data_IF_786547809679
#
_entry.id   IF_786547809679
#
_cell.length_a   1.000
_cell.length_b   1.000
_cell.length_c   1.000
_cell.angle_alpha   90.00
_cell.angle_beta   90.00
_cell.angle_gamma   90.00
#
_symmetry.space_group_name_H-M   'P 1'
#
loop_
_entity.id
_entity.type
_entity.pdbx_description
1 polymer ?
#
# COMPACT_ATOMS: atom_id res chain seq x y z
N UNK A 1 14.45 10.54 2.25
CA UNK A 1 14.54 11.06 3.89
C UNK A 1 14.67 9.55 4.52
N UNK A 2 15.44 9.44 5.80
CA UNK A 2 15.41 8.30 6.54
C UNK A 2 15.07 8.87 7.74
N UNK A 3 13.62 7.90 7.43
CA UNK A 3 12.19 8.26 8.38
C UNK A 3 13.03 7.34 10.08
N UNK A 4 13.13 6.26 10.35
CA UNK A 4 13.59 5.26 11.66
C UNK A 4 14.37 4.45 11.12
N UNK A 5 15.19 4.09 12.04
CA UNK A 5 16.29 2.94 11.68
C UNK A 5 15.13 1.18 12.86
N UNK A 6 15.02 0.47 11.63
CA UNK A 6 14.30 -0.74 12.63
C UNK A 6 14.95 -2.04 12.88
N UNK A 7 15.36 -1.90 14.16
CA UNK A 7 16.09 -2.98 14.61
C UNK A 7 14.79 -4.09 14.69
N UNK A 8 15.55 -5.72 14.11
CA UNK A 8 15.25 -6.70 14.18
C UNK A 8 16.47 -7.37 14.92
N UNK A 9 15.66 -9.18 14.89
CA UNK A 9 16.34 -9.84 15.61
C UNK A 9 17.71 -10.33 14.71
N UNK A 10 17.95 -9.69 12.91
CA UNK A 10 18.85 -10.52 12.56
C UNK A 10 19.90 -8.98 11.78
N UNK A 11 19.16 -7.81 11.47
CA UNK A 11 19.52 -6.35 11.31
C UNK A 11 19.05 -5.65 12.00
N UNK A 12 19.93 -3.98 11.81
CA UNK A 12 19.48 -2.69 11.74
C UNK A 12 19.07 -2.27 10.39
N UNK A 13 18.27 -1.78 9.87
CA UNK A 13 17.53 -1.11 8.28
C UNK A 13 16.82 -0.07 8.96
N UNK A 14 17.40 0.68 7.95
CA UNK A 14 17.10 1.93 7.61
C UNK A 14 15.70 2.31 6.71
N UNK A 15 14.64 3.02 7.77
CA UNK A 15 13.04 3.04 7.01
C UNK A 15 13.12 4.16 6.04
N UNK A 16 13.63 4.56 4.49
CA UNK A 16 13.33 5.30 3.95
C UNK A 16 11.92 5.45 3.96
N UNK A 17 11.43 7.23 3.39
CA UNK A 17 10.40 7.40 3.41
C UNK A 17 9.82 7.50 1.72
N UNK A 18 8.99 6.57 1.62
CA UNK A 18 8.35 6.79 -0.20
C UNK A 18 7.52 7.92 -0.88
N UNK A 19 7.35 8.49 0.60
CA UNK A 19 6.32 10.05 0.35
C UNK A 19 6.94 11.11 0.64
N UNK A 20 7.09 12.30 -0.11
CA UNK A 20 7.50 13.43 0.26
C UNK A 20 6.27 13.74 1.34
N UNK A 21 6.60 14.85 2.49
CA UNK A 21 5.84 15.40 3.40
C UNK A 21 6.48 15.82 4.71
N UNK A 22 5.52 16.07 5.55
CA UNK A 22 6.08 16.24 7.32
C UNK A 22 5.65 15.70 7.68
N UNK A 23 6.50 14.82 8.68
CA UNK A 23 6.13 14.19 10.21
C UNK A 23 5.05 14.86 10.65
N UNK A 24 3.76 14.82 10.85
CA UNK A 24 2.90 14.97 11.73
C UNK A 24 2.40 14.37 12.71
N UNK A 25 2.83 13.28 12.65
CA UNK A 25 2.80 12.11 14.12
C UNK A 25 3.54 11.35 13.60
N UNK A 26 4.35 11.14 15.29
CA UNK A 26 5.14 10.02 15.60
C UNK A 26 4.25 8.63 16.82
N UNK A 27 4.05 7.47 15.96
CA UNK A 27 3.18 6.53 16.61
C UNK A 27 4.68 5.89 17.57
N UNK A 28 5.51 5.43 17.22
CA UNK A 28 6.75 5.13 18.27
C UNK A 28 7.51 5.78 18.50
N UNK A 29 7.93 5.96 19.58
CA UNK A 29 9.35 6.20 21.07
C UNK A 29 10.76 5.78 20.41
N UNK A 30 11.76 6.05 20.31
CA UNK A 30 13.14 5.59 20.28
C UNK A 30 12.94 4.68 20.86
N UNK A 31 13.54 3.23 20.57
CA UNK A 31 13.58 2.28 21.33
C UNK A 31 12.39 1.64 21.41
N UNK A 32 11.23 1.58 21.06
CA UNK A 32 9.80 1.34 21.33
C UNK A 32 9.80 -0.44 20.35
N UNK A 33 8.89 -0.96 20.93
CA UNK A 33 8.88 -2.41 20.14
C UNK A 33 7.64 -2.12 19.83
N UNK A 34 7.36 -1.98 18.38
CA UNK A 34 6.34 -1.53 17.62
C UNK A 34 5.87 -2.92 16.97
N UNK A 35 4.85 -3.32 16.72
CA UNK A 35 4.39 -4.89 15.97
C UNK A 35 4.39 -4.59 14.77
N UNK A 36 4.53 -5.69 13.73
CA UNK A 36 4.48 -5.46 12.32
C UNK A 36 2.77 -5.04 12.10
N UNK A 37 2.85 -3.86 10.95
CA UNK A 37 1.37 -3.30 10.64
C UNK A 37 0.68 -2.10 11.38
N UNK A 38 1.78 -2.23 12.91
CA UNK A 38 0.94 -0.95 13.77
C UNK A 38 1.65 0.71 13.18
N UNK A 39 0.89 1.61 13.47
CA UNK A 39 0.82 2.97 13.36
C UNK A 39 2.57 3.21 13.24
N UNK A 40 3.40 3.74 12.74
CA UNK A 40 4.78 3.85 12.89
C UNK A 40 4.38 5.65 13.11
N UNK A 41 4.12 5.76 12.31
CA UNK A 41 4.41 7.51 12.21
C UNK A 41 3.24 8.08 10.61
N UNK A 42 2.94 8.96 10.77
CA UNK A 42 2.17 9.88 9.81
C UNK A 42 2.83 11.16 9.19
N UNK A 43 2.23 10.58 7.97
CA UNK A 43 3.45 12.12 6.83
C UNK A 43 2.46 12.50 5.85
N UNK A 44 2.45 14.02 6.15
CA UNK A 44 1.80 14.45 5.11
C UNK A 44 1.66 16.26 4.88
N UNK A 45 0.79 16.64 4.17
CA UNK A 45 0.40 18.53 4.24
C UNK A 45 0.45 18.74 5.90
N UNK A 46 0.92 19.91 6.06
CA UNK A 46 0.85 20.86 7.23
C UNK A 46 -0.51 21.36 7.33
N UNK A 47 -1.30 21.04 8.34
CA UNK A 47 -2.53 21.62 8.77
C UNK A 47 -3.22 20.48 8.79
N UNK A 48 -2.99 18.58 8.16
CA UNK A 48 -3.63 17.51 8.15
C UNK A 48 -4.09 17.06 9.67
N UNK A 49 -5.35 17.19 9.82
CA UNK A 49 -5.76 16.33 10.58
C UNK A 49 -5.34 14.96 11.74
N UNK A 50 -4.27 14.71 11.88
CA UNK A 50 -3.59 13.65 12.09
C UNK A 50 -4.78 12.33 13.54
N UNK A 51 -5.84 13.41 14.53
CA UNK A 51 -5.97 12.49 15.41
C UNK A 51 -7.36 11.56 14.95
N UNK A 52 -7.95 12.15 13.98
CA UNK A 52 -9.22 11.12 12.93
C UNK A 52 -8.17 9.78 12.54
N UNK A 53 -7.09 10.34 12.18
CA UNK A 53 -6.87 8.93 11.09
C UNK A 53 -5.82 8.12 12.55
N UNK A 54 -5.11 8.20 13.26
CA UNK A 54 -4.33 7.90 15.21
C UNK A 54 -5.83 6.78 15.31
N UNK A 55 -6.97 7.57 15.36
CA UNK A 55 -7.98 6.63 16.27
C UNK A 55 -8.87 5.71 15.35
N UNK A 56 -8.96 6.50 13.75
CA UNK A 56 -9.54 4.99 12.74
C UNK A 56 -8.67 3.96 12.80
N UNK A 57 -7.59 3.85 13.17
CA UNK A 57 -6.30 3.00 12.92
C UNK A 57 -6.15 2.43 14.46
N UNK A 58 -6.33 2.97 15.32
CA UNK A 58 -6.92 2.32 16.82
C UNK A 58 -7.89 1.40 17.54
N UNK A 59 -8.76 1.82 16.34
CA UNK A 59 -10.58 1.33 16.25
C UNK A 59 -10.75 0.35 15.29
N UNK A 60 -9.45 -0.07 14.40
CA UNK A 60 -10.05 -0.92 13.03
C UNK A 60 -9.25 -1.55 12.12
N UNK A 61 -8.24 -2.47 12.56
CA UNK A 61 -7.59 -3.60 11.59
C UNK A 61 -8.69 -4.31 10.68
N UNK A 62 -9.26 -2.96 10.29
CA UNK A 62 -10.20 -4.00 8.81
C UNK A 62 -10.20 -3.42 7.61
N UNK A 63 -9.56 -2.96 6.83
CA UNK A 63 -10.30 -2.94 5.66
C UNK A 63 -8.70 -2.50 4.43
N UNK A 64 -8.22 -3.53 4.25
CA UNK A 64 -7.18 -3.78 3.58
C UNK A 64 -7.99 -5.02 2.62
N UNK A 65 -9.07 -4.95 1.99
CA UNK A 65 -9.54 -6.07 0.92
C UNK A 65 -10.45 -4.94 0.40
N UNK A 66 -10.17 -4.81 -1.06
CA UNK A 66 -11.19 -4.21 -2.42
C UNK A 66 -10.39 -3.46 -3.41
N UNK A 67 -8.83 -3.45 -3.64
CA UNK A 67 -8.42 -2.74 -4.84
C UNK A 67 -7.71 -4.38 -5.44
N UNK A 68 -9.03 -5.68 -5.76
CA UNK A 68 -8.47 -5.97 -7.07
C UNK A 68 -9.89 -7.06 -7.42
N UNK A 69 -10.14 -6.09 -8.60
CA UNK A 69 -11.06 -6.34 -9.82
C UNK A 69 -10.51 -6.23 -10.50
N UNK A 70 -9.92 -6.43 -11.27
CA UNK A 70 -10.01 -6.85 -13.21
C UNK A 70 -8.54 -7.91 -13.11
N UNK A 71 -9.10 -8.99 -13.51
CA UNK A 71 -8.60 -8.77 -15.30
C UNK A 71 -10.05 -8.84 -16.05
N UNK A 72 -9.96 -8.18 -17.12
CA UNK A 72 -10.89 -8.62 -18.47
C UNK A 72 -10.33 -9.73 -19.05
N UNK A 73 -11.42 -10.47 -19.11
CA UNK A 73 -10.74 -11.17 -19.82
C UNK A 73 -10.91 -11.05 -21.52
N UNK A 74 -9.75 -11.03 -22.39
CA UNK A 74 -10.02 -10.28 -23.64
C UNK A 74 -10.90 -11.60 -24.33
N UNK A 75 -11.72 -10.89 -24.85
CA UNK A 75 -12.88 -11.06 -26.14
C UNK A 75 -12.32 -10.56 -27.03
N UNK A 76 -11.16 -10.70 -28.13
CA UNK A 76 -11.00 -10.17 -29.63
C UNK A 76 -9.46 -11.36 -29.80
N UNK A 77 -9.86 -12.14 -30.74
CA UNK A 77 -9.60 -11.94 -31.88
C UNK A 77 -10.61 -12.10 -32.80
N UNK A 78 -10.73 -11.19 -33.61
CA UNK A 78 -11.02 -11.26 -35.23
C UNK A 78 -9.79 -11.91 -36.36
N UNK A 79 -10.27 -12.68 -36.94
CA UNK A 79 -9.87 -12.97 -38.17
C UNK A 79 -9.11 -14.14 -38.16
N UNK A 80 -8.92 -15.06 -38.96
CA UNK A 80 -9.27 -15.55 -40.30
C UNK A 80 -9.01 -17.13 -40.21
N UNK A 81 -9.95 -18.00 -41.59
CA UNK A 81 -9.47 -18.39 -42.44
C UNK A 81 -10.92 -19.62 -43.22
N UNK A 82 -10.91 -19.24 -44.32
CA UNK A 82 -11.32 -19.96 -45.78
C UNK A 82 -11.68 -20.83 -45.15
N UNK A 83 -13.13 -21.36 -45.87
CA UNK A 83 -13.41 -22.94 -46.47
C UNK A 83 -14.55 -22.55 -47.31
N UNK A 84 -13.94 -22.07 -48.88
CA UNK A 84 -14.14 -22.59 -50.21
C UNK A 84 -13.75 -24.10 -50.34
N UNK A 85 -14.74 -24.79 -50.25
CA UNK A 85 -15.31 -25.54 -51.80
C UNK A 85 -16.41 -25.68 -52.28
N UNK A 86 -16.65 -24.82 -53.33
CA UNK A 86 -16.92 -25.62 -54.55
C UNK A 86 -18.36 -26.88 -54.77
N UNK A 87 -19.02 -26.54 -55.85
CA UNK A 87 -20.36 -27.47 -56.68
C UNK A 87 -21.51 -27.51 -56.11
N UNK A 88 -22.09 -26.85 -56.36
CA UNK A 88 -23.65 -27.56 -57.29
C UNK A 88 -24.21 -26.50 -57.94
#
# INVERSE_FOLDING_TARGET
DILAEIETDKATMELESYKDGVLLYQGAKAGEKIQVNDLLAIIGKDGLDVTAIANGLKNGAAAVATTTSAPTPAAAPSTVSAAAPEAA
#
